data_IF_549304975553
#
_entry.id   IF_549304975553
#
_cell.length_a   1.000
_cell.length_b   1.000
_cell.length_c   1.000
_cell.angle_alpha   90.00
_cell.angle_beta   90.00
_cell.angle_gamma   90.00
#
_symmetry.space_group_name_H-M   'P 1'
#
loop_
_entity.id
_entity.type
_entity.pdbx_description
1 polymer ?
#
# COMPACT_ATOMS: atom_id res chain seq x y z
N UNK A 1 -3.73 -46.94 -7.83
CA UNK A 1 -3.20 -46.44 -9.47
C UNK A 1 -3.55 -44.57 -9.37
N UNK A 2 -3.10 -44.18 -8.81
CA UNK A 2 -1.88 -43.16 -9.57
C UNK A 2 -2.55 -42.67 -10.98
N UNK A 3 -2.73 -41.15 -10.63
CA UNK A 3 -2.67 -40.24 -11.58
C UNK A 3 -3.14 -38.92 -10.50
N UNK A 4 -2.66 -37.85 -10.35
CA UNK A 4 -1.57 -36.55 -10.65
C UNK A 4 -2.79 -35.65 -10.85
N UNK A 5 -2.77 -34.97 -9.50
CA UNK A 5 -3.56 -33.39 -9.85
C UNK A 5 -2.60 -32.48 -9.05
N UNK A 6 -1.72 -31.94 -9.92
CA UNK A 6 -0.87 -31.27 -10.12
C UNK A 6 -1.73 -29.73 -10.12
N UNK A 7 -2.21 -29.03 -9.05
CA UNK A 7 -2.71 -27.47 -9.62
C UNK A 7 -2.12 -26.87 -8.97
N UNK A 8 -1.16 -25.70 -9.73
CA UNK A 8 -0.76 -24.72 -10.17
C UNK A 8 -1.20 -23.77 -8.71
N UNK A 9 0.02 -24.22 -7.49
CA UNK A 9 0.46 -23.10 -6.71
C UNK A 9 1.72 -22.37 -7.46
N UNK A 10 0.85 -21.37 -8.31
CA UNK A 10 2.07 -19.94 -9.09
C UNK A 10 1.37 -18.64 -8.79
N UNK A 11 2.14 -17.91 -7.66
CA UNK A 11 1.49 -16.77 -7.58
C UNK A 11 1.59 -16.18 -6.12
N UNK A 12 2.05 -16.88 -4.67
CA UNK A 12 3.20 -16.60 -3.70
C UNK A 12 4.30 -16.95 -3.59
N UNK A 13 5.06 -17.52 -3.94
CA UNK A 13 6.52 -17.59 -3.85
C UNK A 13 7.65 -17.13 -4.54
N UNK A 14 7.84 -15.72 -5.11
CA UNK A 14 8.52 -15.28 -5.49
C UNK A 14 8.91 -13.71 -4.98
N UNK A 15 9.21 -13.82 -3.25
CA UNK A 15 9.34 -12.80 -2.49
C UNK A 15 9.85 -12.79 -1.49
N UNK A 16 10.54 -13.90 -1.07
CA UNK A 16 11.72 -14.30 -0.45
C UNK A 16 13.25 -14.15 -0.59
N UNK A 17 13.62 -14.60 -1.94
CA UNK A 17 14.84 -14.53 -2.09
C UNK A 17 15.49 -13.51 -2.71
N UNK A 18 14.72 -12.77 -3.56
CA UNK A 18 15.00 -11.31 -4.11
C UNK A 18 15.40 -10.17 -3.11
N UNK A 19 14.10 -9.85 -2.24
CA UNK A 19 14.67 -9.27 -1.00
C UNK A 19 16.23 -9.24 -0.45
N UNK A 20 16.46 -10.78 -0.78
CA UNK A 20 17.80 -11.09 0.19
C UNK A 20 18.96 -10.18 -0.86
N UNK A 21 18.69 -10.04 -1.79
CA UNK A 21 20.18 -8.94 -2.53
C UNK A 21 20.47 -7.28 -1.41
N UNK A 22 19.47 -6.44 -1.57
CA UNK A 22 19.54 -5.43 -0.76
C UNK A 22 19.71 -5.61 0.83
N UNK A 23 18.56 -6.60 1.03
CA UNK A 23 18.86 -6.92 2.49
C UNK A 23 20.28 -7.95 3.32
N UNK A 24 21.22 -8.14 2.30
CA UNK A 24 22.24 -8.82 3.04
C UNK A 24 23.18 -7.83 2.73
N UNK A 25 23.23 -6.61 2.18
CA UNK A 25 24.24 -5.32 2.27
C UNK A 25 24.11 -4.82 3.58
N UNK A 26 22.69 -4.66 4.43
CA UNK A 26 23.11 -3.97 5.85
C UNK A 26 22.36 -4.69 6.39
N UNK A 27 23.04 -6.02 6.75
CA UNK A 27 23.44 -6.64 8.51
C UNK A 27 24.60 -6.15 9.51
N UNK A 28 25.26 -4.93 8.46
CA UNK A 28 25.61 -4.57 9.39
C UNK A 28 25.79 -2.59 8.71
N UNK A 29 26.04 -1.99 9.92
CA UNK A 29 25.87 -0.70 9.26
C UNK A 29 26.57 -0.26 8.99
N UNK A 30 26.39 0.73 7.10
CA UNK A 30 26.91 0.91 6.42
C UNK A 30 28.54 1.70 6.61
N UNK A 31 29.48 1.48 5.70
CA UNK A 31 30.37 2.77 5.63
C UNK A 31 30.46 3.27 4.62
N UNK A 32 30.92 4.78 4.87
CA UNK A 32 30.60 5.53 3.90
C UNK A 32 31.77 5.52 2.65
N UNK A 33 32.65 4.60 2.70
CA UNK A 33 33.69 4.35 1.31
C UNK A 33 33.21 3.55 0.66
N UNK A 34 32.49 2.39 1.04
CA UNK A 34 31.54 1.39 -0.34
C UNK A 34 30.56 2.17 -1.02
N UNK A 35 30.11 3.51 -0.42
CA UNK A 35 28.72 3.80 -1.31
C UNK A 35 28.93 5.36 -1.93
N UNK A 36 30.50 6.23 -1.50
CA UNK A 36 30.88 7.26 -1.94
C UNK A 36 32.12 7.63 -2.24
N UNK A 37 32.54 8.26 -3.06
CA UNK A 37 33.58 9.54 -3.51
C UNK A 37 33.76 10.56 -2.98
N UNK A 38 34.95 11.39 -2.87
CA UNK A 38 34.79 12.62 -3.51
C UNK A 38 34.25 13.53 -2.28
N UNK A 39 33.30 14.57 -2.75
CA UNK A 39 32.30 15.24 -2.04
C UNK A 39 30.85 14.70 -1.17
N UNK A 40 30.49 13.72 -1.82
CA UNK A 40 29.52 12.79 -0.86
C UNK A 40 30.13 12.16 -0.02
N UNK A 41 31.41 11.65 -0.33
CA UNK A 41 32.36 10.92 1.21
C UNK A 41 32.30 11.90 2.18
N UNK A 42 32.49 13.16 1.85
CA UNK A 42 33.11 13.48 2.97
C UNK A 42 31.89 14.19 4.04
N UNK A 43 30.83 14.11 2.94
CA UNK A 43 29.74 14.35 3.51
C UNK A 43 28.64 13.22 4.95
N UNK A 44 28.86 12.16 3.89
CA UNK A 44 28.90 10.81 4.74
C UNK A 44 29.65 10.47 5.79
N UNK A 45 31.00 10.43 5.86
CA UNK A 45 31.93 10.57 6.95
C UNK A 45 31.82 11.42 7.69
N UNK A 46 31.04 12.71 7.92
CA UNK A 46 30.89 14.04 8.59
C UNK A 46 29.61 13.27 9.45
N UNK A 47 28.78 12.44 8.67
CA UNK A 47 27.25 12.09 9.17
C UNK A 47 27.39 10.71 10.45
N UNK A 48 28.68 9.88 9.91
CA UNK A 48 29.14 8.57 10.42
C UNK A 48 29.72 9.33 11.75
N UNK A 49 30.44 10.39 11.83
CA UNK A 49 30.98 11.23 12.94
C UNK A 49 30.16 11.58 13.54
N UNK A 50 29.12 11.77 13.28
CA UNK A 50 27.52 12.54 14.17
C UNK A 50 27.81 14.23 14.07
N UNK A 51 28.84 14.44 13.30
CA UNK A 51 29.20 16.07 13.02
C UNK A 51 28.46 16.69 12.29
N UNK A 52 27.02 17.11 12.79
CA UNK A 52 25.81 17.55 11.39
C UNK A 52 26.30 18.73 11.54
N UNK A 53 26.86 19.74 11.87
CA UNK A 53 27.00 20.89 11.29
C UNK A 53 27.90 20.73 10.53
N UNK A 54 28.82 20.12 10.64
CA UNK A 54 29.94 19.88 9.27
C UNK A 54 29.20 19.44 8.34
N UNK A 55 28.48 18.44 8.10
CA UNK A 55 27.91 17.69 7.55
C UNK A 55 26.92 18.21 6.54
N UNK A 56 26.05 19.42 6.97
CA UNK A 56 25.10 20.30 6.55
C UNK A 56 25.89 21.38 6.06
N UNK A 57 27.50 21.82 6.37
CA UNK A 57 27.85 22.70 5.54
C UNK A 57 28.88 22.18 4.39
N UNK A 58 29.00 21.10 4.13
CA UNK A 58 29.61 20.18 3.24
C UNK A 58 28.52 20.08 2.13
N UNK A 59 27.02 18.97 2.63
CA UNK A 59 25.93 19.10 1.96
C UNK A 59 25.82 20.37 1.19
N UNK A 60 25.42 21.68 1.71
CA UNK A 60 25.23 23.10 1.49
C UNK A 60 26.21 23.49 -0.13
N UNK A 61 27.21 22.58 -0.36
CA UNK A 61 27.99 22.95 -1.41
C UNK A 61 28.15 22.23 -2.44
N UNK A 62 26.82 21.08 -2.00
CA UNK A 62 27.18 20.34 -3.23
C UNK A 62 26.17 20.50 -4.26
N UNK A 63 26.58 20.51 -6.00
CA UNK A 63 25.16 20.88 -6.34
C UNK A 63 23.93 20.40 -6.49
N UNK A 64 23.98 19.14 -5.80
CA UNK A 64 22.73 18.24 -6.10
C UNK A 64 22.75 17.64 -5.14
N UNK A 65 21.52 17.69 -3.84
CA UNK A 65 21.63 16.93 -2.89
C UNK A 65 21.19 15.24 -2.92
N UNK A 66 20.88 15.04 -3.86
CA UNK A 66 20.43 13.50 -4.47
C UNK A 66 21.29 12.80 -5.37
N UNK A 67 22.64 13.60 -5.55
CA UNK A 67 23.55 12.77 -6.35
C UNK A 67 23.93 11.28 -5.98
N UNK A 68 23.27 10.31 -6.82
CA UNK A 68 24.08 9.31 -6.50
C UNK A 68 25.54 8.99 -6.15
N UNK A 69 25.64 8.12 -5.31
CA UNK A 69 27.19 7.77 -5.07
C UNK A 69 26.77 6.04 -6.08
N UNK A 70 27.51 5.21 -5.89
CA UNK A 70 27.71 4.00 -6.14
C UNK A 70 26.72 2.94 -5.80
N UNK A 71 25.89 1.88 -6.41
CA UNK A 71 24.68 1.78 -6.81
C UNK A 71 23.81 2.51 -6.57
N UNK A 72 23.53 3.44 -7.47
CA UNK A 72 22.41 4.52 -6.98
C UNK A 72 22.43 4.97 -5.58
N UNK A 73 23.56 4.37 -4.55
CA UNK A 73 22.83 5.45 -2.98
C UNK A 73 22.46 6.87 -2.94
N UNK A 74 21.60 7.14 -2.39
CA UNK A 74 21.93 8.66 -1.99
C UNK A 74 22.22 8.87 -0.46
N UNK A 75 22.83 10.35 -0.37
CA UNK A 75 23.29 10.63 0.80
C UNK A 75 22.08 10.18 2.31
N UNK A 76 20.71 10.39 1.77
CA UNK A 76 19.21 10.52 2.35
C UNK A 76 19.09 8.65 2.65
N UNK A 77 19.64 8.02 1.61
CA UNK A 77 19.25 6.80 1.66
C UNK A 77 20.37 6.01 2.74
N UNK A 78 21.54 6.45 2.69
CA UNK A 78 22.73 6.02 3.96
C UNK A 78 21.93 6.53 5.19
N UNK A 79 21.88 7.63 5.61
CA UNK A 79 21.44 8.39 6.81
C UNK A 79 20.43 7.69 7.36
N UNK A 80 19.35 6.64 6.36
CA UNK A 80 18.15 6.22 6.79
C UNK A 80 18.39 4.48 7.36
N UNK A 81 19.55 3.81 6.49
CA UNK A 81 20.19 2.56 6.66
C UNK A 81 21.36 2.63 7.38
N UNK A 82 21.58 3.69 8.12
CA UNK A 82 22.31 3.54 9.45
C UNK A 82 21.26 4.11 10.55
N UNK A 83 20.56 4.48 10.28
CA UNK A 83 19.18 5.51 11.43
C UNK A 83 19.96 6.30 11.93
N UNK A 84 20.40 7.27 11.25
CA UNK A 84 21.36 8.56 11.51
C UNK A 84 19.96 9.84 11.47
N UNK A 85 19.02 9.37 12.84
CA UNK A 85 17.92 10.59 12.75
C UNK A 85 18.55 12.07 12.55
N UNK A 86 19.47 12.90 13.57
CA UNK A 86 19.61 13.85 12.91
C UNK A 86 19.96 14.21 11.71
N UNK A 87 21.16 13.13 10.84
CA UNK A 87 21.29 13.29 9.20
C UNK A 87 20.36 13.27 8.59
N UNK A 88 19.09 12.01 8.69
CA UNK A 88 17.86 12.29 7.68
C UNK A 88 17.28 13.89 7.93
N UNK A 89 16.81 14.38 9.42
CA UNK A 89 16.33 15.19 9.35
C UNK A 89 16.73 16.69 8.31
N UNK A 90 18.58 16.85 8.33
CA UNK A 90 19.17 17.82 8.16
C UNK A 90 19.03 17.39 6.35
N UNK A 91 19.27 16.30 5.77
CA UNK A 91 19.01 15.76 4.27
C UNK A 91 17.76 16.63 3.74
N UNK A 92 16.77 15.99 4.79
CA UNK A 92 15.10 16.52 4.09
C UNK A 92 15.02 17.88 4.16
N UNK A 93 15.63 18.59 5.13
CA UNK A 93 15.63 19.90 5.62
C UNK A 93 16.51 20.72 4.44
N UNK A 94 17.63 20.09 3.75
CA UNK A 94 18.24 20.43 2.68
C UNK A 94 17.53 20.38 1.48
N UNK A 95 16.36 19.23 1.55
CA UNK A 95 15.79 19.20 -0.16
C UNK A 95 16.01 17.69 -0.40
N UNK A 96 16.66 17.01 0.06
CA UNK A 96 17.02 15.57 -0.62
C UNK A 96 15.28 15.10 -0.91
N UNK A 97 14.98 14.68 -1.80
CA UNK A 97 13.86 14.04 -2.54
C UNK A 97 13.18 12.30 -1.82
N UNK A 98 12.68 12.29 -0.98
CA UNK A 98 12.75 10.87 -0.16
C UNK A 98 11.57 10.34 -1.31
N UNK A 99 11.26 10.37 -2.44
CA UNK A 99 10.80 9.84 -3.24
C UNK A 99 12.12 9.38 -4.89
N UNK A 100 13.54 9.63 -4.04
CA UNK A 100 14.21 8.98 -5.42
C UNK A 100 14.64 7.30 -4.86
N UNK A 101 15.00 6.93 -6.05
CA UNK A 101 14.88 5.30 -5.92
C UNK A 101 16.79 5.52 -6.02
N UNK A 102 17.12 4.39 -5.08
CA UNK A 102 18.55 3.81 -5.51
C UNK A 102 18.24 2.41 -5.26
N UNK A 103 19.62 1.65 -5.64
CA UNK A 103 19.69 0.68 -5.83
C UNK A 103 19.43 0.36 -7.44
N UNK A 104 19.61 -1.29 -8.42
CA UNK A 104 19.74 -1.15 -9.29
C UNK A 104 18.52 -2.33 -9.84
N UNK A 105 18.16 -2.44 -11.00
CA UNK A 105 17.35 -3.30 -11.85
C UNK A 105 15.80 -3.59 -11.04
N UNK A 106 15.25 -4.37 -10.77
CA UNK A 106 13.99 -4.90 -10.19
C UNK A 106 14.04 -4.34 -8.86
N UNK A 107 14.89 -4.17 -8.26
CA UNK A 107 15.38 -3.96 -6.66
C UNK A 107 15.48 -2.93 -6.48
N UNK A 108 15.31 -1.81 -7.24
CA UNK A 108 15.26 -0.06 -7.07
C UNK A 108 13.78 0.42 -6.04
N UNK A 109 14.28 1.03 -4.85
CA UNK A 109 13.03 1.66 -4.40
C UNK A 109 13.38 2.47 -3.60
N UNK A 110 12.43 3.21 -3.38
CA UNK A 110 12.06 4.74 -2.94
C UNK A 110 12.66 5.05 -1.90
N UNK A 111 13.54 6.41 -1.51
CA UNK A 111 14.04 6.05 -0.07
C UNK A 111 13.24 6.00 1.03
N UNK A 112 11.63 6.65 0.58
CA UNK A 112 10.88 6.79 1.62
C UNK A 112 10.22 4.75 2.07
N UNK A 113 9.92 4.59 0.89
CA UNK A 113 9.91 2.73 1.18
C UNK A 113 10.93 2.04 1.75
N UNK A 114 12.13 2.19 1.44
CA UNK A 114 13.05 1.84 2.25
C UNK A 114 12.78 2.13 3.96
N UNK A 115 12.66 3.59 4.25
CA UNK A 115 12.25 3.85 5.56
C UNK A 115 10.77 2.97 6.06
N UNK A 116 10.04 2.49 5.48
CA UNK A 116 9.09 2.05 6.43
C UNK A 116 9.33 0.41 6.49
N UNK A 117 10.45 -0.48 5.99
CA UNK A 117 10.74 -1.32 5.69
C UNK A 117 11.70 -1.97 6.69
N UNK A 118 12.39 -0.71 7.75
CA UNK A 118 13.30 -0.79 8.48
C UNK A 118 12.73 -1.22 10.07
N UNK A 119 13.59 -2.24 10.44
CA UNK A 119 13.08 -2.67 11.71
C UNK A 119 12.30 -1.94 12.90
N UNK A 120 12.54 -0.61 12.77
CA UNK A 120 11.65 0.81 13.68
C UNK A 120 11.71 1.69 12.65
N UNK A 121 10.20 2.13 13.24
CA UNK A 121 9.93 3.34 11.93
C UNK A 121 10.07 4.80 12.67
N UNK A 122 11.65 4.46 13.48
CA UNK A 122 12.26 6.20 13.79
C UNK A 122 12.67 6.73 12.35
N UNK A 123 12.98 6.19 11.06
CA UNK A 123 13.42 6.93 10.14
C UNK A 123 12.31 7.72 9.56
N UNK A 124 11.45 6.59 9.42
CA UNK A 124 10.10 7.05 8.76
C UNK A 124 9.74 8.52 9.20
N UNK A 125 9.56 8.69 10.85
CA UNK A 125 9.28 9.64 11.83
C UNK A 125 10.05 10.56 11.47
N UNK A 126 11.49 10.49 11.76
CA UNK A 126 12.21 11.23 11.36
C UNK A 126 12.15 12.26 10.00
N UNK A 127 11.96 11.43 8.61
CA UNK A 127 11.26 12.30 7.39
C UNK A 127 10.19 12.46 7.94
N UNK A 128 9.39 12.28 8.27
CA UNK A 128 7.97 12.75 8.12
C UNK A 128 7.55 14.22 9.02
N UNK A 129 8.46 14.29 10.47
CA UNK A 129 8.61 15.40 10.92
C UNK A 129 9.82 16.70 10.40
N UNK A 130 10.51 15.87 9.23
CA UNK A 130 11.21 16.76 9.03
C UNK A 130 10.47 17.93 7.46
N UNK A 131 9.37 17.32 7.24
CA UNK A 131 8.34 17.98 6.25
C UNK A 131 8.14 16.89 4.47
N UNK A 132 8.69 15.36 5.32
CA UNK A 132 8.17 14.61 3.96
C UNK A 132 6.66 14.51 4.03
N UNK A 133 6.26 14.73 2.60
CA UNK A 133 5.35 14.76 2.64
C UNK A 133 4.33 13.20 2.36
N UNK A 134 3.49 12.91 3.73
CA UNK A 134 2.92 11.29 3.53
C UNK A 134 1.91 10.75 2.36
N UNK A 135 1.98 11.11 1.44
CA UNK A 135 1.31 10.94 -0.11
C UNK A 135 2.00 10.89 -0.91
N UNK A 136 3.53 10.88 -0.87
CA UNK A 136 4.37 10.55 -1.85
C UNK A 136 4.09 9.45 -2.69
N UNK A 137 3.68 9.26 -4.02
CA UNK A 137 3.51 8.16 -4.84
C UNK A 137 4.06 7.87 -5.73
N UNK A 138 4.50 6.51 -5.89
CA UNK A 138 5.36 5.95 -6.25
C UNK A 138 4.90 5.98 -8.71
N UNK A 139 5.57 4.96 -9.31
CA UNK A 139 5.46 4.92 -10.34
C UNK A 139 4.45 4.85 -10.62
N UNK A 140 3.71 3.86 -10.24
CA UNK A 140 2.21 3.78 -10.34
C UNK A 140 0.88 4.66 -10.04
N UNK A 141 1.48 5.56 -9.22
CA UNK A 141 0.41 6.84 -8.52
C UNK A 141 0.08 6.15 -7.35
N UNK A 142 0.62 4.99 -7.11
CA UNK A 142 0.34 4.17 -5.22
C UNK A 142 0.72 4.84 -4.31
N UNK A 143 -0.14 5.73 -3.62
CA UNK A 143 0.55 6.05 -1.94
C UNK A 143 1.27 4.82 -0.90
N UNK A 144 2.11 5.64 -0.42
CA UNK A 144 2.88 4.82 1.01
C UNK A 144 2.34 3.66 1.84
N UNK A 145 0.85 4.15 1.65
CA UNK A 145 -0.28 3.66 2.65
C UNK A 145 -0.51 2.24 2.18
N UNK A 146 -0.13 2.24 0.88
CA UNK A 146 -0.51 1.09 -0.28
C UNK A 146 0.11 -0.31 0.59
N UNK A 147 1.19 0.42 0.56
CA UNK A 147 2.96 -0.61 1.22
C UNK A 147 2.69 -1.14 2.28
N UNK A 148 2.04 -0.95 3.30
CA UNK A 148 1.88 -0.87 4.58
C UNK A 148 1.53 -2.36 4.90
N UNK A 149 0.43 -3.11 4.33
CA UNK A 149 0.04 -4.54 4.36
C UNK A 149 0.89 -5.14 4.27
N UNK A 150 2.20 -5.07 3.50
CA UNK A 150 3.11 -6.01 3.30
C UNK A 150 4.55 -6.00 4.50
N UNK A 151 4.31 -5.11 5.00
CA UNK A 151 5.40 -4.88 6.72
C UNK A 151 4.76 -5.32 7.69
N UNK A 152 5.65 -6.65 8.03
CA UNK A 152 5.60 -7.18 9.59
C UNK A 152 6.08 -5.96 10.53
N UNK A 153 4.89 -6.02 11.73
CA UNK A 153 4.79 -5.59 12.83
C UNK A 153 5.46 -4.26 13.48
N UNK A 154 4.86 -2.93 12.25
CA UNK A 154 5.46 -1.99 12.14
C UNK A 154 4.48 -0.85 12.33
N UNK A 155 4.73 0.44 13.22
CA UNK A 155 3.91 1.56 13.47
C UNK A 155 3.80 2.36 12.41
N UNK A 156 4.47 2.17 11.06
CA UNK A 156 4.39 3.27 9.72
C UNK A 156 2.85 3.31 9.40
N UNK A 157 1.61 2.78 9.51
CA UNK A 157 0.31 3.19 9.39
C UNK A 157 -0.25 4.40 10.19
N UNK A 158 0.37 4.30 11.59
CA UNK A 158 0.17 5.26 12.27
C UNK A 158 0.57 6.48 12.39
N UNK A 159 1.71 6.67 11.71
CA UNK A 159 2.70 7.50 11.75
C UNK A 159 2.45 8.13 10.33
N UNK A 160 2.26 7.50 9.06
CA UNK A 160 1.83 8.14 7.96
C UNK A 160 -0.15 8.85 8.13
N UNK A 161 -1.18 7.97 8.95
CA UNK A 161 -2.01 8.65 8.94
C UNK A 161 -2.14 10.27 10.15
N UNK A 162 -1.14 9.93 11.36
CA UNK A 162 -0.56 11.13 12.34
C UNK A 162 -0.47 12.25 11.13
N UNK A 163 0.31 12.20 10.11
CA UNK A 163 1.39 12.90 9.86
C UNK A 163 0.04 13.43 8.62
N UNK A 164 -0.70 12.85 8.00
CA UNK A 164 -1.84 13.67 7.20
C UNK A 164 -2.02 12.52 5.92
N UNK A 165 -1.77 11.21 5.42
CA UNK A 165 -1.58 10.70 4.81
C UNK A 165 -3.01 10.18 4.43
N UNK A 166 -3.50 10.14 3.19
CA UNK A 166 -5.42 10.24 2.68
C UNK A 166 -5.34 8.63 2.58
N UNK A 167 -6.36 8.37 3.70
CA UNK A 167 -6.98 6.75 3.65
C UNK A 167 -7.87 6.23 3.07
N UNK A 168 -7.88 7.67 1.93
CA UNK A 168 -9.23 7.20 0.98
C UNK A 168 -8.28 7.65 -0.37
N UNK A 169 -7.05 7.84 -0.36
CA UNK A 169 -6.45 7.22 -1.97
C UNK A 169 -6.83 5.71 -2.73
N UNK A 170 -6.60 6.07 -3.89
CA UNK A 170 -7.19 5.21 -4.77
C UNK A 170 -6.21 4.81 -5.65
N UNK A 171 -5.89 3.28 -5.30
CA UNK A 171 -4.64 2.92 -6.57
C UNK A 171 -5.50 2.83 -7.98
N UNK A 172 -4.36 2.27 -8.75
CA UNK A 172 -4.88 1.70 -10.66
C UNK A 172 -5.93 0.65 -10.35
N UNK A 173 -6.08 0.68 -9.27
CA UNK A 173 -7.20 -0.49 -9.38
C UNK A 173 -8.21 -0.20 -8.73
N UNK A 174 -8.33 1.28 -8.62
CA UNK A 174 -9.86 1.72 -7.51
C UNK A 174 -9.83 1.32 -6.39
N UNK A 175 -9.03 0.90 -5.58
CA UNK A 175 -8.91 0.45 -4.46
C UNK A 175 -8.42 1.06 -3.06
N UNK A 176 -8.94 1.72 -2.08
CA UNK A 176 -9.03 2.34 -1.01
C UNK A 176 -7.75 1.26 0.15
N UNK A 177 -6.71 1.94 0.40
CA UNK A 177 -6.08 1.45 1.82
C UNK A 177 -7.36 0.36 2.44
N UNK A 178 -8.63 0.89 3.20
CA UNK A 178 -9.47 0.10 3.37
C UNK A 178 -9.69 -1.71 2.97
N UNK A 179 -9.66 -1.32 1.39
CA UNK A 179 -10.30 -2.61 1.46
C UNK A 179 -9.18 -3.54 1.15
N UNK A 180 -7.59 -2.89 0.72
CA UNK A 180 -6.61 -4.06 1.45
C UNK A 180 -6.14 -4.77 2.23
N UNK A 181 -6.53 -3.77 3.86
CA UNK A 181 -6.29 -4.21 4.87
C UNK A 181 -7.36 -5.00 5.39
N UNK A 182 -8.30 -4.99 4.91
CA UNK A 182 -9.71 -6.43 5.37
C UNK A 182 -9.19 -7.51 5.63
N UNK A 183 -8.29 -8.06 4.54
CA UNK A 183 -7.95 -9.57 4.34
C UNK A 183 -6.36 -9.60 5.01
N UNK A 184 -5.44 -8.43 5.72
CA UNK A 184 -4.39 -8.57 6.29
C UNK A 184 -4.58 -8.22 7.74
N UNK A 185 -5.08 -7.39 7.89
CA UNK A 185 -4.98 -6.41 9.88
C UNK A 185 -6.23 -6.41 9.93
N UNK A 186 -6.57 -6.40 10.41
CA UNK A 186 -8.17 -6.31 11.45
C UNK A 186 -8.50 -5.23 12.12
N UNK A 187 -7.25 -5.38 13.19
CA UNK A 187 -6.59 -4.04 14.28
C UNK A 187 -6.51 -2.45 13.18
N UNK A 188 -5.79 -3.04 12.25
CA UNK A 188 -5.59 -1.24 11.48
C UNK A 188 -6.93 -1.14 10.48
N UNK A 189 -7.77 -2.09 10.26
CA UNK A 189 -9.05 -1.72 9.25
C UNK A 189 -9.72 -0.83 10.23
N UNK A 190 -9.87 -1.37 11.63
CA UNK A 190 -10.81 -0.51 12.80
C UNK A 190 -10.05 0.75 12.92
N UNK A 191 -9.21 0.84 12.83
CA UNK A 191 -8.13 2.48 12.93
C UNK A 191 -7.97 3.20 12.11
N UNK A 192 -8.05 2.36 10.61
CA UNK A 192 -8.51 3.03 9.45
C UNK A 192 -9.97 3.93 9.02
N UNK A 193 -10.79 2.68 9.80
CA UNK A 193 -12.08 3.47 9.90
C UNK A 193 -12.60 4.40 11.29
N UNK A 194 -11.87 4.43 12.36
CA UNK A 194 -11.71 5.37 13.07
C UNK A 194 -11.21 6.69 12.89
N UNK A 195 -10.13 6.81 12.07
CA UNK A 195 -9.72 8.23 11.30
C UNK A 195 -9.94 8.37 10.14
N UNK A 196 -11.07 8.04 9.21
CA UNK A 196 -12.07 8.36 8.67
C UNK A 196 -12.25 7.12 7.19
N UNK A 197 -11.23 6.49 7.16
CA UNK A 197 -11.73 5.71 6.08
C UNK A 197 -13.61 5.59 5.21
N UNK A 198 -13.37 5.71 4.20
CA UNK A 198 -14.58 5.45 4.01
C UNK A 198 -14.80 4.40 3.62
N UNK A 199 -16.26 3.50 4.18
CA UNK A 199 -16.78 2.11 4.41
C UNK A 199 -17.64 1.89 3.04
N UNK A 200 -18.00 3.10 2.41
CA UNK A 200 -19.21 2.85 1.04
C UNK A 200 -17.84 2.38 -0.14
N UNK A 201 -16.80 2.22 -0.10
CA UNK A 201 -15.99 2.22 -1.25
C UNK A 201 -15.84 1.04 -2.11
N UNK A 202 -15.26 1.24 -2.99
CA UNK A 202 -15.99 -0.05 -4.43
C UNK A 202 -14.46 0.16 -5.24
N UNK A 203 -13.78 -0.73 -5.57
CA UNK A 203 -12.97 -0.94 -6.54
C UNK A 203 -13.51 -1.14 -8.12
N UNK A 204 -12.72 -1.11 -8.80
CA UNK A 204 -12.82 -1.07 -10.54
C UNK A 204 -13.71 -2.05 -10.88
N UNK A 205 -13.62 -3.46 -10.30
CA UNK A 205 -14.44 -4.85 -10.43
C UNK A 205 -15.17 -4.28 -9.14
N UNK A 206 -16.17 -4.00 -9.02
CA UNK A 206 -17.19 -3.72 -7.93
C UNK A 206 -17.11 -4.49 -6.88
N UNK A 207 -15.85 -4.90 -5.83
CA UNK A 207 -16.12 -5.27 -4.75
C UNK A 207 -15.65 -4.07 -3.54
N UNK A 208 -16.84 -4.30 -3.11
CA UNK A 208 -16.92 -3.11 -1.94
C UNK A 208 -16.22 -4.02 -0.33
N UNK A 209 -16.25 -2.88 0.40
CA UNK A 209 -15.29 -3.21 1.44
C UNK A 209 -16.36 -4.30 2.54
N UNK A 210 -18.08 -3.70 2.19
CA UNK A 210 -19.15 -4.20 2.92
C UNK A 210 -18.77 -5.94 2.41
N UNK A 211 -19.13 -6.10 1.18
CA UNK A 211 -18.97 -7.78 0.63
C UNK A 211 -17.76 -8.19 0.98
N UNK A 212 -16.34 -7.58 1.07
CA UNK A 212 -14.89 -8.33 1.80
C UNK A 212 -15.08 -8.58 3.18
N UNK A 213 -15.77 -7.93 3.94
CA UNK A 213 -15.84 -8.29 5.34
C UNK A 213 -16.82 -9.12 5.34
N UNK A 214 -18.40 -9.39 4.67
CA UNK A 214 -19.38 -10.55 4.94
C UNK A 214 -18.57 -11.65 4.31
N UNK A 215 -18.35 -11.78 3.27
CA UNK A 215 -17.34 -12.85 2.78
C UNK A 215 -16.36 -13.29 3.56
N UNK A 216 -15.22 -12.78 4.31
CA UNK A 216 -14.27 -13.30 5.63
C UNK A 216 -15.19 -13.77 6.60
N UNK A 217 -16.20 -13.05 6.88
CA UNK A 217 -17.05 -13.44 8.07
C UNK A 217 -17.92 -15.36 7.68
N UNK A 218 -18.18 -15.11 6.65
CA UNK A 218 -19.02 -15.84 6.09
C UNK A 218 -18.04 -17.52 5.72
N UNK A 219 -16.87 -17.39 5.82
CA UNK A 219 -15.68 -18.09 5.59
C UNK A 219 -14.75 -18.56 6.72
N UNK A 220 -14.96 -18.03 7.75
CA UNK A 220 -14.11 -17.83 9.05
C UNK A 220 -14.54 -18.86 9.87
N UNK A 221 -14.15 -19.51 10.97
CA UNK A 221 -14.45 -20.21 12.21
C UNK A 221 -15.16 -19.27 13.16
N UNK A 222 -16.38 -19.34 13.45
CA UNK A 222 -17.32 -18.24 14.47
C UNK A 222 -16.46 -18.40 15.65
N UNK A 223 -15.64 -19.40 16.02
CA UNK A 223 -15.42 -19.47 17.59
C UNK A 223 -14.07 -18.95 17.56
N UNK A 224 -13.44 -18.43 16.40
CA UNK A 224 -12.15 -17.66 16.97
C UNK A 224 -12.21 -16.44 16.77
N UNK A 225 -10.94 -15.54 17.58
CA UNK A 225 -10.94 -14.07 18.36
C UNK A 225 -11.01 -13.59 16.71
N UNK A 226 -10.50 -14.08 15.70
CA UNK A 226 -10.21 -13.55 14.28
C UNK A 226 -11.67 -13.19 13.99
N UNK A 227 -12.72 -13.95 13.94
CA UNK A 227 -14.00 -13.94 13.80
C UNK A 227 -14.66 -12.82 14.64
N UNK A 228 -14.58 -12.59 16.05
CA UNK A 228 -14.82 -11.78 17.07
C UNK A 228 -14.65 -10.04 16.39
N UNK A 229 -13.10 -10.10 15.72
CA UNK A 229 -12.82 -8.77 15.49
C UNK A 229 -13.34 -8.34 13.86
N UNK A 230 -13.66 -9.54 13.12
CA UNK A 230 -14.07 -9.21 11.72
C UNK A 230 -15.68 -8.67 11.95
N UNK A 231 -16.71 -9.62 13.18
CA UNK A 231 -17.53 -9.03 13.61
C UNK A 231 -17.90 -7.58 14.21
N UNK A 232 -16.78 -7.22 15.20
CA UNK A 232 -16.58 -5.50 15.31
C UNK A 232 -16.58 -4.55 13.97
N UNK A 233 -15.65 -5.18 13.29
CA UNK A 233 -15.73 -4.10 11.86
C UNK A 233 -16.45 -4.34 11.08
N UNK A 234 -17.69 -5.00 11.20
CA UNK A 234 -18.78 -5.00 10.52
C UNK A 234 -19.48 -4.21 11.28
N UNK A 235 -19.36 -4.53 12.73
CA UNK A 235 -20.36 -3.21 13.65
C UNK A 235 -20.11 -2.16 13.66
N UNK A 236 -18.25 -1.80 13.45
CA UNK A 236 -18.43 -0.25 13.21
C UNK A 236 -18.89 0.06 11.76
N UNK A 237 -18.79 -0.74 11.02
CA UNK A 237 -19.31 0.14 9.98
C UNK A 237 -20.69 -0.04 9.60
N UNK A 238 -21.20 -0.78 10.64
CA UNK A 238 -23.01 -0.52 10.86
C UNK A 238 -22.99 0.52 11.64
N UNK A 239 -22.47 1.07 12.03
CA UNK A 239 -22.32 2.63 13.26
C UNK A 239 -22.30 3.16 12.06
N UNK A 240 -21.39 3.66 11.25
CA UNK A 240 -20.61 4.26 10.03
C UNK A 240 -21.86 4.66 8.85
N UNK A 241 -22.89 3.61 9.29
CA UNK A 241 -24.21 3.54 7.95
C UNK A 241 -24.22 2.60 6.65
N UNK A 242 -23.15 1.13 6.76
CA UNK A 242 -23.36 0.62 6.37
C UNK A 242 -24.08 -0.56 6.32
N UNK A 243 -25.09 -0.95 5.25
CA UNK A 243 -25.93 -2.10 5.23
C UNK A 243 -25.43 -3.20 4.89
N UNK A 244 -26.06 -4.21 5.58
CA UNK A 244 -25.94 -5.85 5.60
C UNK A 244 -26.99 -6.87 5.11
N UNK A 245 -27.08 -7.39 4.23
CA UNK A 245 -26.22 -7.96 3.35
C UNK A 245 -25.50 -7.39 2.19
N UNK A 246 -24.23 -7.18 1.90
CA UNK A 246 -24.09 -6.12 1.13
C UNK A 246 -23.99 -6.83 -0.57
N UNK A 247 -24.18 -5.99 -1.46
CA UNK A 247 -24.32 -6.12 -2.39
C UNK A 247 -23.01 -7.07 -3.22
N UNK A 248 -23.23 -8.23 -4.00
CA UNK A 248 -22.38 -9.03 -4.68
C UNK A 248 -21.67 -7.78 -5.91
N UNK A 249 -20.12 -7.95 -6.02
CA UNK A 249 -19.61 -7.51 -7.19
C UNK A 249 -20.44 -7.52 -8.32
N UNK A 250 -21.42 -8.68 -8.99
CA UNK A 250 -22.17 -8.04 -10.32
C UNK A 250 -23.35 -7.09 -9.49
N UNK A 251 -24.10 -7.14 -8.75
CA UNK A 251 -25.13 -6.43 -8.40
C UNK A 251 -24.48 -4.34 -8.06
N UNK A 252 -23.12 -4.60 -7.72
CA UNK A 252 -22.64 -3.04 -7.68
C UNK A 252 -21.94 -2.64 -9.05
N UNK A 253 -21.31 -3.50 -9.87
CA UNK A 253 -20.89 -3.26 -10.99
C UNK A 253 -22.29 -2.57 -12.25
N UNK A 254 -23.47 -3.51 -11.67
CA UNK A 254 -25.36 -3.38 -12.25
C UNK A 254 -25.61 -2.07 -11.64
N UNK A 255 -25.52 -1.85 -10.75
CA UNK A 255 -26.01 -0.17 -10.09
C UNK A 255 -24.85 0.66 -10.48
N UNK A 256 -23.51 0.82 -10.72
CA UNK A 256 -23.08 1.63 -10.77
C UNK A 256 -22.41 1.48 -12.39
N UNK A 257 -23.32 0.67 -12.93
CA UNK A 257 -23.22 1.09 -14.75
C UNK A 257 -21.57 0.58 -14.58
N UNK A 258 -20.85 -0.26 -13.90
CA UNK A 258 -19.51 -0.92 -14.77
C UNK A 258 -19.48 -1.79 -15.53
N UNK A 259 -18.83 -1.71 -16.90
CA UNK A 259 -18.91 -3.13 -17.76
C UNK A 259 -17.27 -3.52 -17.78
N UNK A 260 -17.10 -4.64 -18.55
CA UNK A 260 -16.02 -5.02 -18.71
C UNK A 260 -15.88 -4.80 -20.13
N UNK A 261 -14.33 -3.83 -19.93
CA UNK A 261 -13.98 -3.47 -21.22
C UNK A 261 -13.23 -4.18 -22.12
N UNK A 262 -12.66 -4.23 -23.44
CA UNK A 262 -12.01 -5.14 -24.42
C UNK A 262 -10.62 -3.74 -24.47
N UNK A 263 -11.53 -2.54 -24.82
CA UNK A 263 -10.31 -1.52 -24.91
C UNK A 263 -11.15 -0.08 -24.67
N UNK A 264 -10.06 0.84 -23.53
CA UNK A 264 -9.24 -0.11 -22.82
C UNK A 264 -9.33 -1.25 -22.41
N UNK A 265 -8.65 -1.93 -21.88
CA UNK A 265 -8.72 -3.26 -21.11
C UNK A 265 -9.31 -3.33 -19.49
N UNK A 266 -10.35 -4.03 -18.99
CA UNK A 266 -10.15 -3.98 -17.78
C UNK A 266 -11.88 -3.30 -17.41
N UNK A 267 -12.50 -3.32 -16.17
CA UNK A 267 -13.92 -2.66 -15.30
C UNK A 267 -13.76 -1.66 -15.45
N UNK A 268 -14.23 -0.61 -15.86
CA UNK A 268 -14.90 0.90 -16.06
C UNK A 268 -16.11 1.26 -16.24
N UNK A 269 -16.68 2.47 -15.75
CA UNK A 269 -17.60 2.99 -16.09
C UNK A 269 -18.22 2.73 -17.72
N UNK A 270 -19.19 2.61 -17.63
CA UNK A 270 -19.78 2.04 -19.66
C UNK A 270 -19.39 2.81 -20.41
N UNK A 271 -19.01 4.86 -19.80
CA UNK A 271 -19.53 5.37 -20.74
C UNK A 271 -17.98 5.95 -21.28
N UNK A 272 -16.57 5.11 -20.39
CA UNK A 272 -15.25 5.18 -20.44
C UNK A 272 -14.89 4.10 -21.40
N UNK A 273 -16.05 3.22 -21.60
CA UNK A 273 -15.25 2.33 -22.50
C UNK A 273 -15.56 1.94 -24.17
N UNK A 274 -14.89 2.11 -24.99
CA UNK A 274 -14.84 2.01 -26.24
C UNK A 274 -15.79 0.49 -26.98
N UNK A 275 -14.52 -0.42 -26.21
CA UNK A 275 -15.11 -1.56 -26.82
C UNK A 275 -15.79 -2.35 -25.65
N UNK A 276 -16.98 -2.45 -25.20
CA UNK A 276 -17.33 -3.45 -24.17
C UNK A 276 -17.32 -5.39 -24.94
N UNK A 277 -16.98 -5.99 -23.72
CA UNK A 277 -16.86 -7.29 -23.78
C UNK A 277 -17.05 -8.13 -22.33
N UNK A 278 -17.19 -9.61 -22.46
CA UNK A 278 -17.03 -9.87 -21.08
C UNK A 278 -15.54 -10.56 -20.36
N UNK A 279 -16.11 -10.59 -19.24
CA UNK A 279 -14.59 -11.13 -18.23
C UNK A 279 -14.52 -12.53 -18.05
N UNK A 280 -13.22 -12.98 -19.46
CA UNK A 280 -13.33 -14.02 -19.78
C UNK A 280 -12.90 -15.25 -18.78
N UNK A 281 -12.18 -14.91 -17.63
CA UNK A 281 -12.16 -15.88 -16.17
C UNK A 281 -13.36 -15.26 -14.83
N UNK A 282 -14.33 -14.92 -15.38
CA UNK A 282 -15.43 -14.45 -14.57
C UNK A 282 -16.65 -15.84 -14.18
N UNK A 283 -16.69 -16.02 -13.28
CA UNK A 283 -17.57 -17.26 -13.00
C UNK A 283 -18.88 -16.91 -12.72
N UNK A 284 -20.15 -17.25 -13.98
CA UNK A 284 -21.63 -16.84 -13.95
C UNK A 284 -21.61 -16.60 -12.05
N UNK A 285 -22.64 -15.37 -11.72
CA UNK A 285 -23.59 -15.35 -10.63
C UNK A 285 -24.62 -16.33 -10.41
N UNK A 286 -24.34 -16.52 -9.14
CA UNK A 286 -24.88 -18.06 -8.54
C UNK A 286 -26.70 -17.46 -8.91
N UNK A 287 -27.58 -18.16 -8.32
CA UNK A 287 -29.18 -18.12 -8.96
C UNK A 287 -29.36 -17.17 -7.18
N UNK A 288 -28.67 -17.57 -5.85
CA UNK A 288 -29.28 -17.00 -4.93
C UNK A 288 -28.64 -16.11 -4.73
N UNK A 289 -27.32 -15.70 -5.27
CA UNK A 289 -26.58 -14.56 -5.42
C UNK A 289 -27.18 -13.23 -6.58
N UNK A 290 -28.01 -13.59 -7.39
CA UNK A 290 -29.19 -13.01 -8.10
C UNK A 290 -30.08 -12.51 -7.67
N UNK A 291 -30.87 -13.44 -6.84
CA UNK A 291 -32.36 -13.23 -6.06
C UNK A 291 -31.62 -12.17 -4.85
N UNK A 292 -30.66 -12.30 -4.50
CA UNK A 292 -30.53 -11.35 -3.46
C UNK A 292 -29.65 -9.97 -3.57
N UNK A 293 -29.10 -9.93 -4.61
CA UNK A 293 -28.81 -8.54 -5.65
C UNK A 293 -29.97 -7.65 -5.69
N UNK A 294 -31.09 -8.39 -6.48
CA UNK A 294 -32.10 -7.65 -7.54
C UNK A 294 -33.21 -7.43 -5.99
N UNK A 295 -33.23 -8.21 -5.46
CA UNK A 295 -34.10 -7.41 -3.82
C UNK A 295 -33.11 -6.16 -3.04
N UNK A 296 -32.07 -6.39 -2.78
CA UNK A 296 -31.21 -5.75 -2.52
C UNK A 296 -31.47 -4.48 -3.36
N UNK A 297 -31.12 -4.24 -4.65
CA UNK A 297 -31.17 -3.48 -5.71
C UNK A 297 -32.63 -2.69 -5.02
N UNK A 298 -33.58 -3.46 -5.49
CA UNK A 298 -35.15 -3.03 -5.60
C UNK A 298 -35.36 -2.32 -3.86
N UNK A 299 -35.28 -3.06 -3.01
CA UNK A 299 -35.16 -2.24 -1.43
C UNK A 299 -34.60 -1.48 -0.94
N UNK A 300 -33.17 -1.22 -1.53
CA UNK A 300 -32.41 0.23 -1.16
C UNK A 300 -31.99 1.11 -1.85
N UNK A 301 -31.95 1.04 -3.36
CA UNK A 301 -31.67 1.29 -4.43
C UNK A 301 -32.94 2.04 -5.57
N UNK A 302 -34.33 1.40 -5.19
CA UNK A 302 -35.69 1.35 -6.17
C UNK A 302 -35.02 1.12 -8.08
N UNK A 303 -34.05 -0.55 -7.81
CA UNK A 303 -33.53 -0.65 -8.79
C UNK A 303 -34.16 -1.52 -9.05
N UNK A 304 -34.99 -2.26 -10.20
CA UNK A 304 -36.01 -3.15 -10.81
C UNK A 304 -34.64 -4.11 -11.38
N UNK A 305 -34.31 -4.86 -10.88
CA UNK A 305 -33.17 -5.39 -11.81
C UNK A 305 -33.77 -6.45 -12.05
N UNK A 306 -33.16 -7.11 -13.22
CA UNK A 306 -32.91 -8.87 -13.97
C UNK A 306 -32.11 -9.53 -13.93
N UNK A 307 -30.81 -9.95 -13.27
CA UNK A 307 -30.21 -9.89 -12.98
C UNK A 307 -29.69 -11.56 -14.14
#
# INVERSE_FOLDING_TARGET
MKYIFLVILAGIVLSVAAKAGVLNMFRSKPYPEVFFEGELLAVAEAMKAHDIDKAKALAEKLPEIDTPGNENFTLLAFAVADTNIPAIKMLIALGADPATKFGEGEEAQSVAYFAMWRKTTDALKAMLEAGMDPNLTDEYGETLIFDVPDLEDNDALKLLVEFGANVNARNGLGQTPLLDFIRVNMDEVLYLLENGADPFVIDNGGLSAAYSVQQSLDSMDKSTEAYQKMLNIQQKMIELGVQFPALTPYGERFRNNIVYCVKPRGYRPREECEEEGTHPYLKPQSDASKRQDEKILRERYGIDANL
#
